data_IF_983293196630
#
_entry.id   IF_983293196630
#
_cell.length_a   1.000
_cell.length_b   1.000
_cell.length_c   1.000
_cell.angle_alpha   90.00
_cell.angle_beta   90.00
_cell.angle_gamma   90.00
#
_symmetry.space_group_name_H-M   'P 1'
#
loop_
_entity.id
_entity.type
_entity.pdbx_description
1 polymer ?
#
# COMPACT_ATOMS: atom_id res chain seq x y z
N UNK A 1 20.55 -21.48 26.69
CA UNK A 1 20.25 -21.92 25.21
C UNK A 1 19.12 -21.19 24.66
N UNK A 2 19.67 -20.18 24.33
CA UNK A 2 18.15 -19.32 23.42
C UNK A 2 18.10 -19.78 22.01
N UNK A 3 16.93 -20.70 22.10
CA UNK A 3 16.39 -21.13 21.14
C UNK A 3 16.29 -19.34 19.85
N UNK A 4 16.23 -19.22 18.78
CA UNK A 4 15.97 -18.68 17.77
C UNK A 4 14.96 -19.28 16.88
N UNK A 5 13.94 -18.60 16.91
CA UNK A 5 12.99 -19.49 16.20
C UNK A 5 12.58 -18.86 15.01
N UNK A 6 13.28 -19.60 14.05
CA UNK A 6 13.26 -19.10 12.28
C UNK A 6 11.82 -19.85 11.58
N UNK A 7 11.02 -18.47 11.53
CA UNK A 7 9.52 -18.15 11.09
C UNK A 7 10.10 -18.22 9.61
N UNK A 8 10.56 -19.46 8.86
CA UNK A 8 10.16 -19.14 7.42
C UNK A 8 8.63 -19.83 7.08
N UNK A 9 8.35 -18.96 7.22
CA UNK A 9 7.11 -19.19 6.35
C UNK A 9 6.77 -19.23 5.25
N UNK A 10 6.99 -20.01 4.30
CA UNK A 10 6.58 -20.06 2.46
C UNK A 10 5.54 -19.08 3.01
N UNK A 11 5.06 -18.24 2.61
CA UNK A 11 4.59 -16.86 1.97
C UNK A 11 4.97 -16.53 0.73
N UNK A 12 3.83 -16.77 -0.17
CA UNK A 12 4.69 -16.54 -2.00
C UNK A 12 4.60 -15.12 -1.73
N UNK A 13 6.12 -15.13 -2.62
CA UNK A 13 6.95 -13.79 -2.75
C UNK A 13 6.28 -12.68 -3.29
N UNK A 14 5.92 -11.93 -1.95
CA UNK A 14 4.46 -10.85 -2.44
C UNK A 14 5.44 -9.92 -3.12
N UNK A 15 5.47 -9.47 -3.88
CA UNK A 15 5.89 -8.24 -5.04
C UNK A 15 5.85 -7.39 -4.26
N UNK A 16 7.22 -6.80 -4.35
CA UNK A 16 7.22 -5.46 -3.90
C UNK A 16 6.33 -4.40 -5.18
N UNK A 17 6.62 -2.83 -4.17
CA UNK A 17 5.83 -2.20 -4.74
C UNK A 17 7.17 -1.68 -6.25
N UNK A 18 7.21 -1.09 -7.08
CA UNK A 18 6.49 -1.09 -8.53
C UNK A 18 6.90 -2.76 -9.10
N UNK A 19 6.36 -3.56 -9.61
CA UNK A 19 6.11 -4.96 -10.08
C UNK A 19 6.64 -4.17 -11.60
N UNK A 20 7.16 -4.81 -12.48
CA UNK A 20 7.53 -4.34 -13.94
C UNK A 20 8.24 -5.97 -14.61
N UNK A 21 7.75 -5.54 -16.19
CA UNK A 21 8.62 -6.28 -17.12
C UNK A 21 9.25 -5.88 -17.69
N UNK A 22 10.97 -6.26 -17.76
CA UNK A 22 11.70 -5.56 -18.89
C UNK A 22 11.97 -6.28 -20.13
N UNK A 23 11.99 -5.52 -21.03
CA UNK A 23 12.12 -6.00 -22.42
C UNK A 23 13.80 -5.60 -22.90
N UNK A 24 13.70 -6.88 -23.69
CA UNK A 24 15.23 -6.50 -24.45
C UNK A 24 15.47 -5.61 -25.43
N UNK A 25 14.21 -4.92 -26.12
CA UNK A 25 14.43 -4.12 -26.48
C UNK A 25 14.51 -2.44 -25.95
N UNK A 26 14.31 -2.55 -24.34
CA UNK A 26 14.29 -1.22 -23.73
C UNK A 26 13.00 -0.67 -23.05
N UNK A 27 12.12 -1.78 -23.03
CA UNK A 27 10.75 -1.21 -23.35
C UNK A 27 10.17 -1.77 -21.51
N UNK A 28 9.31 -0.88 -21.12
CA UNK A 28 8.87 -1.83 -20.19
C UNK A 28 7.41 -2.09 -19.88
N UNK A 29 6.94 -2.82 -19.02
CA UNK A 29 5.20 -3.16 -18.96
C UNK A 29 5.50 -3.40 -17.80
N UNK A 30 4.14 -1.92 -16.99
CA UNK A 30 4.51 -1.54 -15.36
C UNK A 30 3.04 -1.19 -16.16
N UNK A 31 2.20 -1.51 -14.71
CA UNK A 31 1.02 -1.03 -14.27
C UNK A 31 1.10 -0.88 -12.72
N UNK A 32 0.91 0.70 -12.26
CA UNK A 32 0.50 0.95 -10.43
C UNK A 32 -0.15 0.20 -9.89
N UNK A 33 -1.42 -0.51 -10.58
CA UNK A 33 -2.50 -0.82 -9.74
C UNK A 33 -2.03 -2.64 -10.07
N UNK A 34 -0.82 -3.06 -10.29
CA UNK A 34 -0.94 -4.20 -10.73
C UNK A 34 0.64 -4.26 -9.75
N UNK A 35 0.56 -5.04 -8.73
CA UNK A 35 1.88 -5.96 -7.93
C UNK A 35 2.35 -7.07 -8.42
N UNK A 36 1.48 -7.54 -8.84
CA UNK A 36 2.20 -9.08 -9.69
C UNK A 36 2.41 -9.22 -10.88
N UNK A 37 3.54 -9.89 -10.88
CA UNK A 37 4.16 -10.37 -12.60
C UNK A 37 3.93 -11.57 -13.06
N UNK A 38 2.80 -12.08 -12.20
CA UNK A 38 1.96 -13.22 -13.19
C UNK A 38 0.83 -12.79 -14.07
N UNK A 39 0.42 -11.60 -13.30
CA UNK A 39 -0.98 -10.87 -13.85
C UNK A 39 -0.28 -10.01 -15.27
N UNK A 40 0.76 -8.87 -14.72
CA UNK A 40 1.64 -8.58 -15.95
C UNK A 40 1.81 -9.30 -17.41
N UNK A 41 2.56 -10.71 -17.18
CA UNK A 41 2.69 -11.80 -17.71
C UNK A 41 1.61 -12.02 -18.97
N UNK A 42 0.16 -12.67 -17.78
CA UNK A 42 -0.91 -12.86 -18.28
C UNK A 42 -1.51 -11.75 -19.26
N UNK A 43 -1.93 -10.76 -18.45
CA UNK A 43 -2.30 -9.68 -19.28
C UNK A 43 -2.09 -8.98 -20.59
N UNK A 44 -0.16 -9.39 -21.00
CA UNK A 44 0.51 -9.36 -21.96
C UNK A 44 0.68 -10.25 -22.68
N UNK A 45 -0.14 -11.43 -22.74
CA UNK A 45 0.19 -12.90 -23.30
C UNK A 45 1.83 -13.59 -23.36
N UNK A 46 2.38 -12.70 -22.42
CA UNK A 46 3.77 -12.93 -22.43
C UNK A 46 4.41 -14.78 -22.57
N UNK A 47 5.09 -15.38 -23.27
CA UNK A 47 5.37 -16.96 -23.15
C UNK A 47 6.40 -17.31 -22.32
N UNK A 48 6.21 -17.66 -20.78
CA UNK A 48 7.27 -18.34 -20.03
C UNK A 48 8.11 -19.37 -21.37
N UNK A 49 9.27 -19.04 -21.61
CA UNK A 49 10.16 -19.88 -22.38
C UNK A 49 11.66 -19.89 -21.64
N UNK A 50 12.63 -20.79 -22.11
CA UNK A 50 14.30 -20.78 -21.83
C UNK A 50 14.39 -19.52 -22.27
N UNK A 51 14.44 -19.41 -23.79
CA UNK A 51 14.99 -18.09 -24.39
C UNK A 51 13.79 -17.19 -24.28
N UNK A 52 13.26 -16.40 -23.66
CA UNK A 52 12.60 -14.98 -23.77
C UNK A 52 13.34 -13.68 -24.15
N UNK A 53 12.91 -12.46 -24.31
CA UNK A 53 13.11 -11.30 -24.77
C UNK A 53 12.53 -9.84 -23.35
N UNK A 54 12.24 -11.36 -22.18
CA UNK A 54 11.91 -10.21 -20.98
C UNK A 54 12.33 -10.53 -19.58
N UNK A 55 12.13 -10.52 -18.80
CA UNK A 55 12.62 -10.82 -17.62
C UNK A 55 11.80 -9.78 -16.44
N UNK A 56 11.36 -10.19 -15.03
CA UNK A 56 11.22 -9.75 -13.70
C UNK A 56 11.51 -8.88 -13.39
N UNK A 57 11.25 -7.43 -13.11
CA UNK A 57 11.60 -6.32 -12.32
C UNK A 57 11.24 -6.29 -11.38
N UNK A 58 11.50 -5.50 -9.98
CA UNK A 58 11.39 -5.11 -9.20
C UNK A 58 11.53 -3.17 -9.09
N UNK A 59 11.34 -2.39 -8.68
CA UNK A 59 11.62 -0.95 -8.17
C UNK A 59 11.05 -0.57 -7.36
N UNK A 60 11.90 -0.28 -6.21
CA UNK A 60 11.35 0.04 -5.21
C UNK A 60 12.51 0.78 -3.90
N UNK A 61 12.35 2.09 -3.57
CA UNK A 61 13.54 1.93 -2.22
C UNK A 61 13.73 1.30 -1.06
N UNK A 62 14.82 0.70 -0.33
CA UNK A 62 15.27 0.07 0.27
C UNK A 62 14.62 0.42 2.19
N UNK A 63 14.19 1.53 2.32
CA UNK A 63 12.78 2.15 3.28
C UNK A 63 11.85 2.53 2.64
N UNK A 64 10.79 1.76 3.41
CA UNK A 64 9.25 1.97 3.27
C UNK A 64 9.01 3.39 3.41
N UNK A 65 9.44 4.10 4.15
CA UNK A 65 9.66 5.96 4.60
C UNK A 65 9.45 6.60 3.26
N UNK A 66 10.48 5.74 2.24
CA UNK A 66 11.14 6.68 0.99
C UNK A 66 10.45 6.43 -0.32
N UNK A 67 9.18 5.56 -0.11
CA UNK A 67 8.58 5.88 -1.46
C UNK A 67 8.06 6.55 -2.54
N UNK A 68 8.20 8.10 -2.30
CA UNK A 68 8.09 9.08 -2.82
C UNK A 68 9.11 9.96 -2.88
N UNK A 69 10.37 9.49 -2.84
CA UNK A 69 11.75 9.49 -3.47
C UNK A 69 12.25 8.82 -4.25
N UNK A 70 11.99 9.06 -6.00
CA UNK A 70 12.18 8.43 -6.54
C UNK A 70 13.79 8.06 -6.93
N UNK A 71 14.81 9.04 -5.92
CA UNK A 71 16.29 9.08 -6.44
C UNK A 71 16.79 7.43 -5.92
N UNK A 72 15.38 7.25 -4.96
CA UNK A 72 16.16 6.61 -3.37
C UNK A 72 15.69 4.81 -4.44
N UNK A 73 14.61 4.33 -5.29
CA UNK A 73 14.19 3.50 -6.06
C UNK A 73 15.68 2.78 -6.53
N UNK A 74 15.92 1.43 -6.30
CA UNK A 74 16.97 0.48 -6.62
C UNK A 74 16.11 -0.48 -7.85
N UNK A 75 17.04 -0.75 -8.79
CA UNK A 75 16.04 -1.54 -9.91
C UNK A 75 16.50 -3.43 -9.20
N UNK A 76 15.42 -4.34 -8.91
CA UNK A 76 15.85 -5.41 -8.85
C UNK A 76 16.04 -6.38 -9.86
N UNK A 77 16.24 -7.22 -10.52
CA UNK A 77 16.02 -8.30 -11.59
C UNK A 77 15.75 -9.88 -10.94
N UNK A 78 15.00 -9.78 -10.66
CA UNK A 78 14.15 -11.18 -9.95
C UNK A 78 14.77 -12.01 -10.66
N UNK A 79 15.05 -12.52 -12.02
CA UNK A 79 14.79 -13.76 -12.58
C UNK A 79 16.80 -14.04 -12.78
N UNK A 80 17.24 -15.20 -13.53
CA UNK A 80 18.81 -15.59 -13.15
C UNK A 80 19.11 -14.35 -14.57
N UNK A 81 20.07 -13.08 -14.09
CA UNK A 81 20.71 -12.62 -14.94
C UNK A 81 20.58 -13.43 -16.69
N UNK A 82 19.56 -12.94 -17.59
CA UNK A 82 20.22 -13.39 -18.86
C UNK A 82 21.32 -12.45 -19.61
N UNK A 83 22.31 -12.85 -20.19
CA UNK A 83 23.65 -12.58 -21.39
C UNK A 83 23.14 -11.13 -21.43
N UNK A 84 21.91 -10.94 -22.00
CA UNK A 84 21.64 -9.74 -22.96
C UNK A 84 21.01 -8.52 -22.10
N UNK A 85 20.76 -8.56 -20.48
CA UNK A 85 20.76 -7.79 -19.44
C UNK A 85 21.99 -7.13 -19.29
N UNK A 86 22.23 -5.76 -20.04
CA UNK A 86 23.48 -4.60 -19.78
C UNK A 86 23.16 -3.86 -19.01
N UNK A 87 24.08 -3.19 -18.11
CA UNK A 87 23.91 -1.94 -17.42
C UNK A 87 22.93 -0.29 -18.53
N UNK A 88 23.26 -0.55 -19.87
CA UNK A 88 22.84 0.30 -20.42
C UNK A 88 21.03 -0.11 -20.55
N UNK A 89 21.08 -1.05 -20.74
CA UNK A 89 19.51 -1.35 -20.74
C UNK A 89 18.84 -1.09 -19.40
N UNK A 90 19.61 -1.50 -18.40
CA UNK A 90 18.59 -1.72 -16.89
C UNK A 90 18.70 0.33 -16.85
N UNK A 91 19.42 0.89 -17.22
CA UNK A 91 19.38 3.00 -17.26
C UNK A 91 18.38 2.72 -18.26
N UNK A 92 17.94 2.19 -19.30
CA UNK A 92 16.79 2.72 -20.13
C UNK A 92 15.44 2.42 -19.29
N UNK A 93 15.23 0.67 -18.97
CA UNK A 93 14.22 0.28 -17.64
C UNK A 93 13.68 1.53 -17.07
N UNK A 94 15.39 1.98 -16.03
CA UNK A 94 14.90 2.98 -14.83
C UNK A 94 14.81 4.66 -15.49
N UNK A 95 14.71 4.77 -16.62
CA UNK A 95 14.40 6.29 -17.26
C UNK A 95 12.44 5.83 -17.53
N UNK A 96 12.41 4.65 -17.74
CA UNK A 96 11.17 5.00 -17.89
C UNK A 96 10.03 4.24 -16.90
N UNK A 97 10.60 3.63 -16.08
CA UNK A 97 10.18 3.60 -14.31
C UNK A 97 10.19 5.12 -14.03
N UNK A 98 11.12 5.52 -13.59
CA UNK A 98 10.98 7.11 -12.95
C UNK A 98 9.93 8.25 -13.73
N UNK A 99 9.67 8.26 -14.95
CA UNK A 99 8.81 8.57 -15.90
C UNK A 99 7.14 8.49 -15.49
N UNK A 100 6.89 6.74 -14.58
CA UNK A 100 5.96 6.65 -14.94
C UNK A 100 5.84 6.96 -13.20
N UNK A 101 6.66 6.51 -11.91
CA UNK A 101 6.57 7.23 -10.58
C UNK A 101 6.59 8.52 -10.73
N UNK A 102 6.99 9.68 -11.63
CA UNK A 102 6.79 11.15 -11.39
C UNK A 102 5.52 11.41 -11.29
N UNK A 103 4.83 10.50 -12.20
CA UNK A 103 3.23 10.67 -12.38
C UNK A 103 2.54 10.38 -11.46
N UNK A 104 2.58 9.38 -10.64
CA UNK A 104 1.68 9.17 -9.57
C UNK A 104 2.23 9.67 -8.14
N UNK A 105 3.53 10.19 -7.84
CA UNK A 105 3.93 10.77 -6.76
C UNK A 105 3.12 12.25 -6.11
N UNK A 106 2.39 12.37 -5.68
CA UNK A 106 1.90 13.72 -5.57
C UNK A 106 2.60 14.38 -4.50
N UNK A 107 2.83 15.73 -4.78
CA UNK A 107 3.75 16.79 -4.10
C UNK A 107 3.78 17.74 -3.49
N UNK A 108 1.82 17.73 -4.18
CA UNK A 108 1.24 19.30 -4.43
C UNK A 108 -0.32 18.78 -3.33
N UNK A 109 -1.22 19.49 -2.62
CA UNK A 109 -2.32 19.30 -2.46
C UNK A 109 -3.18 19.26 -3.74
N UNK A 110 -3.93 18.06 -3.47
CA UNK A 110 -5.10 17.93 -5.09
C UNK A 110 -6.55 17.63 -4.37
N UNK A 111 -7.54 18.46 -5.25
CA UNK A 111 -8.79 18.58 -4.44
C UNK A 111 -9.68 17.26 -5.10
N UNK A 112 -8.98 16.64 -6.31
CA UNK A 112 -9.60 15.02 -6.16
C UNK A 112 -8.67 14.08 -6.89
N UNK A 113 -7.99 13.10 -6.40
CA UNK A 113 -7.65 12.00 -7.05
C UNK A 113 -8.78 11.08 -7.38
N UNK A 114 -8.27 10.12 -8.36
CA UNK A 114 -9.46 8.93 -9.06
C UNK A 114 -8.63 7.68 -9.96
N UNK A 115 -8.85 6.78 -9.79
CA UNK A 115 -9.02 5.62 -10.24
C UNK A 115 -7.93 5.02 -10.32
N UNK A 116 -6.90 5.30 -10.04
CA UNK A 116 -5.50 5.11 -9.95
C UNK A 116 -4.78 5.00 -8.66
N UNK A 117 -3.53 4.45 -8.71
CA UNK A 117 -2.42 4.15 -7.58
C UNK A 117 -1.61 5.71 -7.38
N UNK A 118 -1.63 6.14 -5.90
CA UNK A 118 -1.03 7.28 -5.92
C UNK A 118 -0.01 7.02 -4.90
N UNK A 119 1.05 7.56 -4.59
CA UNK A 119 2.20 7.83 -3.54
C UNK A 119 1.97 9.44 -2.95
N UNK A 120 1.84 9.84 -1.75
CA UNK A 120 1.84 11.21 -0.96
C UNK A 120 3.02 10.90 -1.15
N UNK A 121 3.75 12.28 -1.30
CA UNK A 121 5.07 12.77 -0.32
C UNK A 121 5.06 13.35 1.01
N UNK A 122 4.31 13.03 1.64
CA UNK A 122 3.91 13.38 3.06
C UNK A 122 3.08 14.92 3.14
N UNK A 123 2.55 15.23 4.38
CA UNK A 123 1.88 16.76 4.67
C UNK A 123 1.29 17.09 3.27
N UNK A 124 0.58 15.76 2.57
CA UNK A 124 -0.23 16.45 1.18
C UNK A 124 -1.99 16.49 1.89
N UNK A 125 -2.67 17.31 1.65
CA UNK A 125 -3.84 17.66 1.57
C UNK A 125 -4.70 17.30 0.15
N UNK A 126 -5.13 15.75 0.67
CA UNK A 126 -6.38 15.55 -0.62
C UNK A 126 -7.77 15.70 0.25
N UNK A 127 -8.76 16.42 -0.76
CA UNK A 127 -10.14 16.56 0.02
C UNK A 127 -11.30 15.39 -0.45
N UNK A 128 -10.40 14.63 -1.54
CA UNK A 128 -11.61 13.45 -2.36
C UNK A 128 -10.78 12.53 -2.77
N UNK A 129 -10.84 11.29 -2.52
CA UNK A 129 -10.49 10.08 -3.15
C UNK A 129 -11.86 9.81 -3.65
N UNK A 130 -11.24 8.81 -4.99
CA UNK A 130 -12.52 8.08 -5.53
C UNK A 130 -11.92 6.79 -6.42
N UNK A 131 -12.69 5.89 -5.79
CA UNK A 131 -11.71 4.66 -6.20
C UNK A 131 -10.56 4.56 -6.27
N UNK A 132 -9.60 4.41 -5.31
CA UNK A 132 -7.86 5.08 -5.21
C UNK A 132 -7.35 4.47 -4.77
N UNK A 133 -6.21 3.69 -4.70
CA UNK A 133 -5.04 2.97 -4.09
C UNK A 133 -4.34 4.32 -3.68
N UNK A 134 -4.17 4.68 -2.22
CA UNK A 134 -2.91 5.23 -1.86
C UNK A 134 -1.92 4.30 -1.14
N UNK A 135 -0.72 4.00 -2.11
CA UNK A 135 -0.14 3.69 -1.27
C UNK A 135 0.67 3.32 -0.30
N UNK A 136 1.20 5.08 -0.40
CA UNK A 136 1.93 5.74 1.27
C UNK A 136 1.38 6.88 0.93
N UNK A 137 0.53 7.28 2.13
CA UNK A 137 -0.45 7.91 2.66
C UNK A 137 0.26 8.93 3.91
N UNK A 138 1.58 8.47 4.76
CA UNK A 138 2.07 8.89 5.65
C UNK A 138 1.96 10.18 5.69
N UNK A 139 1.92 11.19 7.20
CA UNK A 139 1.69 11.96 6.80
C UNK A 139 1.06 13.22 6.28
N UNK A 140 -0.32 12.50 6.03
CA UNK A 140 -0.84 12.91 5.00
C UNK A 140 -2.73 13.57 5.47
N UNK A 141 -3.32 14.20 4.95
CA UNK A 141 -4.54 14.58 5.38
C UNK A 141 -5.49 14.01 4.17
N UNK A 142 -6.36 13.09 4.48
CA UNK A 142 -7.53 12.79 3.21
C UNK A 142 -9.17 13.19 3.74
N UNK A 143 -9.60 13.96 3.39
CA UNK A 143 -10.71 14.30 3.86
C UNK A 143 -11.85 13.35 3.69
N UNK A 144 -12.13 13.03 2.49
CA UNK A 144 -13.26 11.66 1.71
C UNK A 144 -12.24 10.80 1.19
N UNK A 145 -12.27 9.48 1.74
CA UNK A 145 -11.59 8.30 1.10
C UNK A 145 -12.69 7.18 0.87
N UNK A 146 -14.23 7.77 0.34
CA UNK A 146 -14.81 6.50 0.38
C UNK A 146 -14.41 5.97 -1.30
N UNK A 147 -14.93 4.34 -0.91
CA UNK A 147 -14.87 3.29 -1.65
C UNK A 147 -13.25 3.27 -2.40
N UNK A 148 -11.61 3.58 -1.46
CA UNK A 148 -10.61 3.39 -1.74
C UNK A 148 -10.14 2.81 -0.67
N UNK A 149 -8.39 2.27 -1.11
CA UNK A 149 -7.61 1.51 -0.52
C UNK A 149 -6.66 2.21 0.04
N UNK A 150 -6.02 2.64 1.42
CA UNK A 150 -5.23 3.34 1.81
C UNK A 150 -3.93 2.58 2.69
N UNK A 151 -2.77 2.70 1.62
CA UNK A 151 -1.64 1.33 2.23
C UNK A 151 -0.89 2.36 3.29
N UNK A 152 -0.18 1.85 4.36
CA UNK A 152 0.96 2.91 5.18
C UNK A 152 0.01 4.09 5.28
N UNK A 153 -0.25 4.27 6.42
CA UNK A 153 -1.13 5.33 6.42
C UNK A 153 -0.97 6.20 7.72
N UNK A 154 0.30 6.13 8.21
CA UNK A 154 1.26 6.43 9.45
C UNK A 154 1.30 7.41 9.56
N UNK A 155 0.80 8.13 10.80
CA UNK A 155 0.59 9.42 11.04
C UNK A 155 -0.39 10.16 10.49
N UNK A 156 -1.20 9.73 9.74
CA UNK A 156 -1.99 10.45 9.04
C UNK A 156 -3.48 10.70 9.44
N UNK A 157 -4.02 11.59 9.18
CA UNK A 157 -5.77 12.50 9.38
C UNK A 157 -6.79 11.73 8.06
N UNK A 158 -7.59 10.50 8.44
CA UNK A 158 -8.36 9.98 7.05
C UNK A 158 -9.87 10.34 7.85
N UNK A 159 -10.49 11.73 7.20
CA UNK A 159 -11.96 11.24 7.61
C UNK A 159 -12.79 10.50 6.32
N UNK A 160 -14.14 11.02 7.00
CA UNK A 160 -15.02 10.10 5.68
C UNK A 160 -14.71 8.66 4.91
N UNK A 161 -14.37 7.71 5.96
CA UNK A 161 -13.44 6.69 4.87
C UNK A 161 -14.30 5.52 4.67
N UNK A 162 -15.56 5.91 4.49
CA UNK A 162 -16.87 4.54 3.68
C UNK A 162 -16.51 3.78 2.89
N UNK A 163 -16.75 2.81 3.40
CA UNK A 163 -16.18 1.44 2.54
C UNK A 163 -15.01 1.97 1.90
N UNK A 164 -14.16 1.83 2.78
CA UNK A 164 -12.66 1.95 2.30
C UNK A 164 -11.69 0.82 3.31
N UNK A 165 -10.56 0.75 2.92
CA UNK A 165 -9.69 -0.21 3.44
C UNK A 165 -8.48 0.48 3.78
N UNK A 166 -7.86 0.70 4.91
CA UNK A 166 -6.99 1.14 5.51
C UNK A 166 -6.26 0.03 6.31
N UNK A 167 -4.86 0.53 5.70
CA UNK A 167 -3.72 -0.49 6.83
C UNK A 167 -2.74 0.36 7.11
N UNK A 168 -2.20 -0.59 7.72
CA UNK A 168 -0.69 0.17 8.69
C UNK A 168 -1.21 1.71 8.94
N UNK A 169 -2.23 1.55 10.01
CA UNK A 169 -2.74 2.97 10.40
C UNK A 169 -2.21 3.68 11.58
N UNK A 170 -1.37 2.83 12.34
CA UNK A 170 -0.60 3.14 13.45
C UNK A 170 -0.60 5.23 13.73
N UNK A 171 -0.56 5.40 14.58
CA UNK A 171 -0.49 6.87 15.21
C UNK A 171 -1.48 7.58 14.38
N UNK A 172 -2.74 7.32 14.07
CA UNK A 172 -3.54 8.02 12.99
C UNK A 172 -4.72 8.30 13.48
N UNK A 173 -5.39 9.35 13.12
CA UNK A 173 -7.05 9.72 13.28
C UNK A 173 -7.75 9.31 11.97
N UNK A 174 -8.95 8.77 12.37
CA UNK A 174 -9.64 8.07 11.45
C UNK A 174 -10.76 8.71 12.13
N UNK A 175 -11.96 9.24 11.31
CA UNK A 175 -13.28 9.36 11.50
C UNK A 175 -14.09 8.79 10.44
N UNK A 176 -15.47 9.00 10.96
CA UNK A 176 -16.47 8.29 9.80
C UNK A 176 -16.06 7.19 9.50
N UNK A 177 -15.77 6.10 9.65
CA UNK A 177 -14.73 4.66 9.07
C UNK A 177 -16.23 3.85 8.83
N UNK A 178 -17.39 4.09 8.58
CA UNK A 178 -18.55 3.11 8.88
C UNK A 178 -17.89 2.38 7.61
N UNK A 179 -18.57 0.68 7.52
CA UNK A 179 -18.61 -0.41 6.82
C UNK A 179 -17.17 -0.36 6.03
N UNK A 180 -16.00 -0.37 7.03
CA UNK A 180 -14.50 -0.19 6.56
C UNK A 180 -14.05 -1.18 6.90
N UNK A 181 -12.60 -1.18 6.92
CA UNK A 181 -11.56 -2.62 7.29
C UNK A 181 -10.55 -1.40 7.83
N UNK A 182 -10.30 -1.56 8.65
CA UNK A 182 -8.94 -0.97 9.39
C UNK A 182 -7.91 -1.66 10.09
N UNK A 183 -6.76 -2.08 9.54
CA UNK A 183 -5.97 -2.70 9.80
C UNK A 183 -4.62 -1.76 10.21
N UNK A 184 -3.79 -2.46 11.72
CA UNK A 184 -2.60 -2.14 12.49
C UNK A 184 -2.82 -0.38 12.82
N UNK A 185 -3.41 -0.54 13.52
CA UNK A 185 -4.33 0.73 13.88
C UNK A 185 -3.77 1.19 15.64
N UNK A 186 -2.70 0.09 16.00
CA UNK A 186 -2.09 0.82 17.02
C UNK A 186 -1.80 2.37 17.29
N UNK A 187 -2.01 2.48 19.04
CA UNK A 187 -1.74 3.97 19.29
C UNK A 187 -2.82 5.30 18.32
N UNK A 188 -3.42 4.30 17.72
CA UNK A 188 -4.83 5.36 16.73
C UNK A 188 -6.15 5.85 17.57
N UNK A 189 -6.62 6.93 16.85
CA UNK A 189 -7.67 7.45 17.02
C UNK A 189 -8.77 6.75 15.92
N UNK A 190 -10.14 6.20 16.46
CA UNK A 190 -10.66 5.86 15.22
C UNK A 190 -12.18 6.33 15.83
N UNK A 191 -13.14 7.22 14.84
CA UNK A 191 -14.29 7.43 15.15
C UNK A 191 -15.13 6.86 14.53
N UNK A 192 -16.49 6.65 15.30
CA UNK A 192 -17.72 6.20 14.39
C UNK A 192 -17.37 5.15 13.05
N UNK A 193 -16.90 4.20 14.01
CA UNK A 193 -16.83 3.06 13.50
C UNK A 193 -17.71 2.02 13.29
N UNK A 194 -19.45 2.54 13.04
CA UNK A 194 -20.08 1.52 12.80
C UNK A 194 -20.35 0.18 11.48
N UNK A 195 -20.75 -0.74 12.11
CA UNK A 195 -20.47 -2.30 10.89
C UNK A 195 -18.95 -1.99 10.68
N UNK A 196 -18.06 -2.15 11.04
CA UNK A 196 -16.71 -2.16 10.38
C UNK A 196 -15.73 -2.95 11.04
N UNK A 197 -15.06 -3.30 10.52
CA UNK A 197 -13.63 -4.39 11.43
C UNK A 197 -12.16 -3.69 10.94
N UNK A 198 -11.93 -4.00 12.75
CA UNK A 198 -10.73 -3.02 13.13
C UNK A 198 -9.91 -4.58 13.96
N UNK A 199 -8.65 -4.70 13.45
CA UNK A 199 -8.14 -5.53 13.64
C UNK A 199 -6.54 -4.86 13.90
N UNK A 200 -6.24 -5.46 15.22
CA UNK A 200 -4.71 -4.96 16.16
C UNK A 200 -4.85 -3.72 16.39
N UNK A 201 -5.76 -3.59 17.36
CA UNK A 201 -6.03 -2.09 17.68
C UNK A 201 -5.13 -1.53 18.99
N UNK A 202 -3.95 -2.09 19.30
CA UNK A 202 -3.80 -1.87 20.79
C UNK A 202 -2.96 -0.58 20.89
N UNK A 203 -3.49 -0.21 22.21
CA UNK A 203 -3.30 1.27 22.88
C UNK A 203 -3.69 2.25 21.80
N UNK A 204 -5.41 1.65 21.57
CA UNK A 204 -6.00 2.76 20.68
C UNK A 204 -7.46 3.08 21.11
N UNK A 205 -8.03 4.25 20.82
CA UNK A 205 -9.25 4.78 21.12
C UNK A 205 -10.33 4.58 20.31
N UNK A 206 -11.21 3.67 20.31
CA UNK A 206 -12.24 3.32 19.53
C UNK A 206 -13.60 3.92 20.00
N UNK A 207 -14.23 4.65 19.46
CA UNK A 207 -15.41 5.15 19.36
C UNK A 207 -16.83 4.80 18.83
N UNK A 208 -17.91 5.06 18.98
CA UNK A 208 -19.01 3.96 18.74
C UNK A 208 -19.33 3.85 17.35
N UNK A 209 -18.31 2.48 17.98
CA UNK A 209 -18.33 1.24 17.28
C UNK A 209 -19.41 -0.11 17.28
N UNK A 210 -20.77 -0.09 16.71
CA UNK A 210 -21.93 -0.24 16.83
C UNK A 210 -21.69 -1.14 15.91
N UNK A 211 -22.27 -2.54 15.88
CA UNK A 211 -22.37 -3.48 15.10
C UNK A 211 -20.77 -4.09 14.30
N UNK A 212 -20.21 -3.65 15.07
CA UNK A 212 -18.47 -3.69 14.21
C UNK A 212 -17.63 -5.44 14.91
N UNK A 213 -16.40 -5.13 14.61
CA UNK A 213 -15.63 -6.40 14.90
C UNK A 213 -14.51 -6.03 15.24
N UNK A 214 -14.05 -6.14 16.12
CA UNK A 214 -12.92 -5.34 17.11
C UNK A 214 -11.91 -6.74 17.60
N UNK A 215 -10.79 -6.70 16.93
CA UNK A 215 -9.99 -7.94 17.27
C UNK A 215 -8.57 -7.38 17.70
N UNK A 216 -7.60 -7.83 18.68
CA UNK A 216 -6.29 -7.33 19.24
C UNK A 216 -6.40 -5.98 19.84
N UNK A 217 -7.48 -5.84 20.87
CA UNK A 217 -7.60 -4.11 20.85
C UNK A 217 -7.07 -4.19 22.69
N UNK A 218 -5.92 -5.23 22.66
CA UNK A 218 -5.11 -5.14 24.01
C UNK A 218 -4.77 -3.59 24.66
N UNK A 219 -4.96 -2.98 25.73
CA UNK A 219 -4.75 -1.57 26.28
C UNK A 219 -5.58 -0.74 25.74
N UNK A 220 -6.65 -1.22 24.36
CA UNK A 220 -7.47 -0.23 24.16
C UNK A 220 -8.86 0.34 25.30
N UNK A 221 -8.73 1.73 24.76
CA UNK A 221 -10.34 1.95 25.38
C UNK A 221 -11.36 2.49 24.13
N UNK A 222 -12.56 1.55 24.58
CA UNK A 222 -13.96 1.33 23.65
C UNK A 222 -15.10 1.91 24.14
N UNK A 223 -15.33 2.73 23.29
CA UNK A 223 -16.74 3.66 23.80
C UNK A 223 -17.79 3.31 22.65
N UNK A 224 -18.64 2.98 23.58
CA UNK A 224 -20.22 2.73 22.52
C UNK A 224 -20.05 1.51 21.71
N UNK A 225 -19.75 0.82 22.36
CA UNK A 225 -19.61 -0.55 21.09
C UNK A 225 -20.77 -1.07 21.15
N UNK A 226 -22.16 -0.87 21.07
CA UNK A 226 -23.14 -1.82 20.89
C UNK A 226 -23.35 -2.75 20.07
N UNK A 227 -23.90 -3.74 20.20
CA UNK A 227 -23.89 -4.72 19.27
C UNK A 227 -22.62 -5.18 18.59
N UNK A 228 -21.40 -5.18 19.32
CA UNK A 228 -19.77 -5.42 18.49
C UNK A 228 -19.29 -6.66 19.19
N UNK A 229 -18.94 -7.37 18.52
CA UNK A 229 -18.02 -8.46 19.21
C UNK A 229 -16.44 -7.78 18.94
N UNK A 230 -16.18 -8.16 20.10
CA UNK A 230 -14.51 -7.73 20.77
C UNK A 230 -14.21 -8.89 21.18
N UNK A 231 -12.92 -9.62 20.42
CA UNK A 231 -11.99 -10.40 20.74
C UNK A 231 -10.76 -9.84 21.18
N UNK A 232 -10.60 -10.63 22.21
CA UNK A 232 -8.53 -10.74 22.12
C UNK A 232 -8.10 -8.84 22.95
N UNK A 233 -9.27 -8.93 24.09
CA UNK A 233 -9.10 -7.70 24.84
C UNK A 233 -8.02 -7.53 25.83
#
# INVERSE_FOLDING_TARGET
VTGIINLNKKHGIMCKFLSAIGIKNGDIICNPNIDSHEDLIKMNDLKESKIRNWTRLEYYPDNENEYHLIEKYKLHVDDDIAIWITDSLKKKWIKKLNAKLSRIIIKENKYILQGNTYILSGNILIEKLIYCRIFNAGHSTIEYAGHSTIEYAWYSTIKDAWYSTIKDAGYSTIKDAGYSTIKDAGHSTIEYAGHSTIEYAGYSTIKYAGHSTIKDAGHSTIEYAGYSTIKDA
#
